data_IF_150692803026
#
_entry.id   IF_150692803026
#
_cell.length_a   1.000
_cell.length_b   1.000
_cell.length_c   1.000
_cell.angle_alpha   90.00
_cell.angle_beta   90.00
_cell.angle_gamma   90.00
#
_symmetry.space_group_name_H-M   'P 1'
#
loop_
_entity.id
_entity.type
_entity.pdbx_description
1 polymer ?
#
# COMPACT_ATOMS: atom_id res chain seq x y z
N UNK A 1 -37.93 11.27 -43.75
CA UNK A 1 -37.38 12.47 -44.15
C UNK A 1 -35.85 12.71 -42.72
N UNK A 2 -35.18 12.68 -43.51
CA UNK A 2 -33.74 13.13 -42.43
C UNK A 2 -33.42 14.34 -42.61
N UNK A 3 -32.96 15.25 -41.42
CA UNK A 3 -32.48 16.65 -41.64
C UNK A 3 -30.97 16.64 -40.86
N UNK A 4 -29.84 16.39 -41.59
CA UNK A 4 -28.31 16.44 -41.15
C UNK A 4 -28.43 18.11 -40.90
N UNK A 5 -27.68 17.88 -40.01
CA UNK A 5 -26.65 19.45 -39.89
C UNK A 5 -25.33 19.44 -38.90
N UNK A 6 -24.52 19.14 -40.10
CA UNK A 6 -23.10 19.14 -39.29
C UNK A 6 -23.05 20.54 -38.90
N UNK A 7 -21.28 20.58 -38.03
CA UNK A 7 -20.68 21.31 -38.12
C UNK A 7 -19.81 21.53 -36.66
N UNK A 8 -18.55 21.43 -36.96
CA UNK A 8 -17.04 21.08 -36.57
C UNK A 8 -16.65 21.73 -35.70
N UNK A 9 -15.44 21.53 -34.70
CA UNK A 9 -14.82 22.21 -33.78
C UNK A 9 -14.09 23.10 -34.12
N UNK A 10 -13.88 24.68 -33.34
CA UNK A 10 -12.67 25.68 -33.31
C UNK A 10 -11.37 24.93 -32.66
N UNK A 11 -10.81 24.67 -33.39
CA UNK A 11 -8.82 25.13 -32.66
C UNK A 11 -8.89 26.49 -32.47
N UNK A 12 -7.98 27.07 -30.92
CA UNK A 12 -7.15 28.35 -31.30
C UNK A 12 -6.60 27.84 -29.96
N UNK A 13 -5.16 27.20 -29.90
CA UNK A 13 -3.97 28.47 -30.49
C UNK A 13 -3.41 28.83 -29.65
N UNK A 14 -2.05 28.93 -28.76
CA UNK A 14 -0.93 29.44 -28.32
C UNK A 14 -0.81 30.70 -27.58
N UNK A 15 -0.35 31.42 -26.51
CA UNK A 15 0.41 31.87 -26.30
C UNK A 15 1.17 31.65 -25.22
N UNK A 16 2.37 31.64 -25.10
CA UNK A 16 3.36 31.59 -24.23
C UNK A 16 4.28 32.77 -24.11
N UNK A 17 4.19 33.60 -23.23
CA UNK A 17 5.00 34.87 -22.95
C UNK A 17 6.59 34.32 -22.37
N UNK A 18 7.65 34.57 -22.54
CA UNK A 18 9.01 34.86 -22.47
C UNK A 18 9.32 36.29 -22.17
N UNK A 19 10.10 35.87 -20.71
CA UNK A 19 10.86 37.21 -20.38
C UNK A 19 11.78 36.59 -19.17
N UNK A 20 13.01 37.63 -19.98
CA UNK A 20 14.43 37.55 -18.80
C UNK A 20 15.61 37.25 -19.57
N UNK A 21 16.23 38.62 -19.83
CA UNK A 21 17.23 39.06 -19.94
C UNK A 21 17.98 38.67 -19.21
N UNK A 22 20.09 38.52 -19.63
CA UNK A 22 20.88 39.09 -18.60
C UNK A 22 22.22 38.83 -20.28
N UNK A 23 22.99 39.72 -19.78
CA UNK A 23 24.37 40.25 -20.89
C UNK A 23 25.30 39.54 -20.68
N UNK A 24 26.12 39.01 -21.80
CA UNK A 24 27.68 38.65 -22.32
C UNK A 24 28.62 39.76 -21.39
N UNK A 25 29.60 39.10 -20.69
CA UNK A 25 30.90 39.92 -20.56
C UNK A 25 31.74 38.42 -20.69
N UNK A 26 32.75 38.35 -21.60
CA UNK A 26 33.58 37.55 -21.59
C UNK A 26 35.06 37.61 -20.44
N UNK A 27 35.22 36.45 -20.08
CA UNK A 27 36.77 36.41 -19.77
C UNK A 27 37.27 34.94 -19.90
N UNK A 28 37.93 34.61 -21.19
CA UNK A 28 38.71 33.50 -20.88
C UNK A 28 40.30 33.46 -19.66
N UNK A 29 39.85 32.62 -19.07
CA UNK A 29 41.27 31.84 -19.02
C UNK A 29 41.72 30.30 -18.34
N UNK A 30 42.48 29.57 -18.56
CA UNK A 30 43.08 28.94 -18.29
C UNK A 30 42.41 27.20 -17.52
N UNK A 31 42.91 26.00 -18.43
CA UNK A 31 43.09 25.04 -18.35
C UNK A 31 43.83 24.74 -17.21
N UNK A 32 42.86 23.41 -16.66
CA UNK A 32 43.82 22.49 -15.59
C UNK A 32 42.50 21.91 -14.64
N UNK A 33 42.08 20.70 -15.21
CA UNK A 33 41.77 19.75 -14.27
C UNK A 33 40.14 19.53 -13.43
N UNK A 34 39.06 18.42 -13.69
CA UNK A 34 38.31 18.78 -12.95
C UNK A 34 38.29 18.60 -11.56
N UNK A 35 38.39 20.19 -10.67
CA UNK A 35 38.04 19.34 -9.36
C UNK A 35 36.74 19.14 -8.91
N UNK A 36 37.31 18.10 -8.25
CA UNK A 36 36.41 16.67 -7.31
C UNK A 36 35.07 17.91 -6.89
N UNK A 37 34.04 17.89 -7.20
CA UNK A 37 33.08 18.84 -6.64
C UNK A 37 31.73 18.19 -5.53
N UNK A 38 32.80 17.40 -4.92
CA UNK A 38 31.71 16.63 -3.70
C UNK A 38 32.56 17.02 -2.37
N UNK A 39 32.65 18.14 -2.23
CA UNK A 39 33.49 18.41 -0.86
C UNK A 39 32.47 18.94 -0.26
N UNK A 40 32.19 18.24 1.06
CA UNK A 40 30.87 17.72 2.36
C UNK A 40 31.45 19.15 3.32
N UNK A 41 30.95 20.49 3.30
CA UNK A 41 31.17 21.36 3.65
C UNK A 41 30.38 20.89 5.03
N UNK A 42 31.02 20.84 6.37
CA UNK A 42 30.96 21.02 7.62
C UNK A 42 30.65 22.31 8.64
N UNK A 43 29.57 22.31 9.05
CA UNK A 43 29.78 23.04 9.96
C UNK A 43 30.31 23.21 11.41
N UNK A 44 31.56 23.89 11.64
CA UNK A 44 32.12 23.67 13.11
C UNK A 44 31.75 25.17 13.37
N UNK A 45 31.77 25.04 15.04
CA UNK A 45 31.76 26.01 15.22
C UNK A 45 32.91 26.69 15.76
N UNK A 46 33.46 28.22 15.39
CA UNK A 46 34.85 29.18 15.28
C UNK A 46 34.98 28.57 16.72
N UNK A 47 36.07 27.69 17.21
CA UNK A 47 36.78 27.71 18.19
C UNK A 47 37.79 26.57 17.87
N UNK A 48 39.10 27.00 17.51
CA UNK A 48 39.84 25.93 17.08
C UNK A 48 41.70 26.59 16.57
N UNK A 49 42.46 26.26 17.06
CA UNK A 49 43.77 26.65 16.61
C UNK A 49 44.24 26.05 15.04
N UNK A 50 44.03 26.44 13.72
CA UNK A 50 44.26 26.22 12.77
C UNK A 50 45.82 24.90 12.49
N UNK A 51 45.53 23.63 13.20
CA UNK A 51 46.71 22.86 12.80
C UNK A 51 45.56 21.59 11.53
N UNK A 52 46.57 21.56 10.55
CA UNK A 52 45.77 21.31 9.20
C UNK A 52 45.86 19.36 9.04
N UNK A 53 46.08 19.20 10.28
CA UNK A 53 45.98 17.17 10.04
C UNK A 53 45.69 16.91 11.39
N UNK A 54 44.79 16.32 11.49
CA UNK A 54 44.05 14.85 12.35
C UNK A 54 44.04 13.64 11.71
N UNK A 55 44.34 13.28 12.59
CA UNK A 55 44.85 11.66 11.86
C UNK A 55 43.92 10.33 12.29
N UNK A 56 42.93 10.41 12.38
CA UNK A 56 41.80 9.43 12.40
C UNK A 56 40.43 9.85 11.39
N UNK A 57 39.58 9.57 10.65
CA UNK A 57 38.56 9.39 10.44
C UNK A 57 37.97 8.03 10.66
N UNK A 58 36.86 8.30 11.76
CA UNK A 58 36.28 7.28 12.45
C UNK A 58 35.04 7.28 11.00
N UNK A 59 35.59 6.19 10.43
CA UNK A 59 34.39 5.57 9.63
C UNK A 59 33.07 4.89 10.16
N UNK A 60 32.30 5.82 10.55
CA UNK A 60 30.95 5.30 11.08
C UNK A 60 30.26 4.79 9.86
N UNK A 61 30.50 3.19 10.25
CA UNK A 61 30.09 1.82 8.69
C UNK A 61 28.33 2.58 8.94
N UNK A 62 27.85 2.91 8.12
CA UNK A 62 26.82 3.24 8.29
C UNK A 62 26.35 1.98 7.71
N UNK A 63 25.67 1.00 8.78
CA UNK A 63 25.06 -0.42 8.63
C UNK A 63 23.93 -0.30 7.32
N UNK A 64 24.09 -1.76 6.57
CA UNK A 64 22.45 -1.37 6.01
C UNK A 64 21.80 -1.65 6.65
N UNK A 65 20.85 -0.57 6.40
CA UNK A 65 19.24 -0.62 6.83
C UNK A 65 18.43 -1.95 6.25
N UNK A 66 18.50 -2.96 6.86
CA UNK A 66 18.00 -4.37 6.28
C UNK A 66 16.40 -3.79 6.47
N UNK A 67 15.65 -3.56 5.01
CA UNK A 67 14.50 -3.50 4.46
C UNK A 67 13.91 -4.74 4.82
N UNK A 68 13.37 -5.41 6.41
CA UNK A 68 12.51 -6.17 6.58
C UNK A 68 11.46 -5.98 5.28
N UNK A 69 11.21 -7.25 4.05
CA UNK A 69 10.22 -7.37 3.41
C UNK A 69 9.11 -7.16 4.25
N UNK A 70 7.92 -5.99 3.79
CA UNK A 70 6.74 -6.32 4.75
C UNK A 70 6.27 -8.00 4.98
N UNK A 71 5.97 -8.70 5.71
CA UNK A 71 5.57 -9.89 5.55
C UNK A 71 4.32 -9.61 5.38
N UNK A 72 3.80 -9.72 4.07
CA UNK A 72 1.92 -9.89 3.93
C UNK A 72 1.20 -10.99 4.60
N UNK A 73 0.34 -10.51 5.08
CA UNK A 73 -0.82 -11.20 5.97
C UNK A 73 -1.41 -12.47 4.99
N UNK A 74 -2.11 -13.60 5.39
CA UNK A 74 -2.48 -14.45 4.79
C UNK A 74 -3.98 -14.09 4.51
N UNK A 75 -4.67 -13.60 5.33
CA UNK A 75 -5.96 -12.88 4.50
C UNK A 75 -6.53 -11.70 5.79
N UNK A 76 -7.56 -11.09 5.66
CA UNK A 76 -8.42 -10.19 6.92
C UNK A 76 -9.46 -10.74 7.25
N UNK A 77 -9.70 -10.64 8.20
CA UNK A 77 -10.77 -11.67 8.95
C UNK A 77 -11.73 -10.27 9.30
N UNK A 78 -13.29 -10.19 9.48
CA UNK A 78 -14.19 -9.68 9.59
C UNK A 78 -14.08 -10.32 10.52
N UNK A 79 -14.42 -9.54 12.18
CA UNK A 79 -14.83 -9.98 13.25
C UNK A 79 -15.78 -9.23 13.37
N UNK A 80 -16.82 -10.26 14.60
CA UNK A 80 -17.58 -9.52 15.37
C UNK A 80 -17.63 -10.22 16.93
N UNK A 81 -17.41 -9.06 18.12
CA UNK A 81 -18.21 -9.03 19.19
C UNK A 81 -19.35 -9.04 19.94
N UNK A 82 -19.56 -9.61 20.98
CA UNK A 82 -21.17 -8.84 21.69
C UNK A 82 -20.19 -7.93 22.88
N UNK A 83 -19.81 -7.08 22.61
CA UNK A 83 -19.97 -5.82 23.26
C UNK A 83 -19.18 -4.58 22.03
N UNK A 84 -19.17 -3.43 22.83
CA UNK A 84 -19.14 -2.04 21.98
C UNK A 84 -17.41 -2.03 21.88
N UNK A 85 -16.53 -3.00 22.69
CA UNK A 85 -15.04 -2.67 22.29
C UNK A 85 -14.08 -3.56 21.58
N UNK A 86 -14.67 -4.20 20.83
CA UNK A 86 -13.62 -5.36 20.40
C UNK A 86 -12.90 -6.10 20.69
N UNK A 87 -13.31 -6.73 21.87
CA UNK A 87 -12.21 -7.05 22.91
C UNK A 87 -12.83 -8.49 23.44
N UNK A 88 -11.96 -9.64 23.68
CA UNK A 88 -12.22 -10.58 24.25
C UNK A 88 -11.83 -11.63 23.38
N UNK A 89 -12.07 -13.24 23.89
CA UNK A 89 -11.44 -14.47 23.34
C UNK A 89 -12.90 -14.53 22.43
N UNK A 90 -13.82 -14.33 22.72
CA UNK A 90 -15.10 -15.10 21.87
C UNK A 90 -15.46 -13.88 20.65
N UNK A 91 -15.10 -14.52 19.61
CA UNK A 91 -15.53 -13.56 18.40
C UNK A 91 -16.19 -14.58 17.48
N UNK A 92 -17.10 -14.05 16.33
CA UNK A 92 -17.54 -14.84 15.17
C UNK A 92 -17.26 -13.81 13.41
N UNK A 93 -16.47 -14.90 13.08
CA UNK A 93 -16.18 -14.50 11.85
C UNK A 93 -16.66 -14.14 10.79
N UNK A 94 -17.23 -12.84 10.53
CA UNK A 94 -18.26 -12.69 9.43
C UNK A 94 -18.08 -13.29 8.00
N UNK A 95 -16.50 -12.68 7.77
CA UNK A 95 -16.17 -11.91 6.26
C UNK A 95 -14.44 -13.08 6.34
N UNK A 96 -14.06 -13.42 5.62
CA UNK A 96 -12.57 -13.60 5.73
C UNK A 96 -12.25 -13.20 4.09
N UNK A 97 -11.21 -12.59 3.87
CA UNK A 97 -10.58 -11.68 2.72
C UNK A 97 -9.51 -12.49 2.57
N UNK A 98 -8.80 -13.41 1.52
CA UNK A 98 -7.53 -13.93 1.20
C UNK A 98 -6.44 -12.97 0.95
N UNK A 99 -5.86 -12.22 1.03
CA UNK A 99 -4.74 -11.79 0.42
C UNK A 99 -4.09 -12.34 -1.10
N UNK A 100 -4.19 -11.40 -2.19
CA UNK A 100 -3.58 -12.29 -3.38
C UNK A 100 -4.39 -13.25 -3.95
N UNK A 101 -5.97 -13.36 -3.55
CA UNK A 101 -6.73 -14.61 -3.76
C UNK A 101 -7.48 -13.78 -5.10
N UNK A 102 -7.29 -14.21 -6.26
CA UNK A 102 -8.63 -14.13 -7.40
C UNK A 102 -9.82 -15.13 -7.04
N UNK A 103 -11.01 -14.52 -6.95
CA UNK A 103 -11.73 -15.58 -6.49
C UNK A 103 -13.09 -15.02 -8.06
N UNK A 104 -13.50 -16.04 -8.59
CA UNK A 104 -14.45 -15.98 -9.81
C UNK A 104 -15.40 -15.65 -9.50
N UNK A 105 -16.49 -15.31 -10.21
CA UNK A 105 -17.85 -15.23 -10.19
C UNK A 105 -18.51 -15.35 -11.45
N UNK A 106 -19.09 -16.10 -11.41
CA UNK A 106 -19.85 -16.62 -12.95
C UNK A 106 -21.26 -15.87 -12.82
N UNK A 107 -22.19 -15.47 -11.71
CA UNK A 107 -23.56 -15.20 -11.86
C UNK A 107 -23.52 -13.87 -10.84
N UNK A 108 -24.19 -12.70 -11.69
CA UNK A 108 -25.04 -12.92 -13.00
C UNK A 108 -24.03 -12.96 -13.84
N UNK A 109 -22.59 -12.30 -14.23
CA UNK A 109 -21.94 -12.00 -15.44
C UNK A 109 -20.52 -12.53 -15.43
N UNK A 110 -19.91 -13.33 -15.74
CA UNK A 110 -18.42 -13.46 -15.42
C UNK A 110 -17.57 -12.12 -15.00
N UNK A 111 -16.97 -12.36 -13.49
CA UNK A 111 -15.86 -11.47 -13.11
C UNK A 111 -15.19 -12.26 -12.50
N UNK A 112 -14.29 -11.54 -11.90
CA UNK A 112 -13.55 -11.88 -10.60
C UNK A 112 -13.20 -10.88 -9.61
N UNK A 113 -12.78 -11.03 -8.59
CA UNK A 113 -12.33 -10.18 -7.67
C UNK A 113 -11.29 -10.50 -6.87
N UNK A 114 -10.31 -9.23 -6.72
CA UNK A 114 -8.74 -9.76 -6.05
C UNK A 114 -8.83 -8.88 -4.68
N UNK A 115 -8.57 -9.60 -3.80
CA UNK A 115 -8.40 -8.50 -2.71
C UNK A 115 -6.29 -8.24 -3.12
N UNK A 116 -6.56 -7.36 -2.63
CA UNK A 116 -4.87 -6.67 -2.50
C UNK A 116 -4.09 -6.17 -0.71
N UNK A 117 -3.38 -6.57 -0.94
CA UNK A 117 -2.31 -6.00 0.56
C UNK A 117 -2.01 -4.40 0.30
N UNK A 118 -1.87 -3.47 0.82
CA UNK A 118 -1.59 -1.91 0.43
C UNK A 118 -0.71 -1.81 1.72
N UNK A 119 -0.97 -1.66 2.83
CA UNK A 119 -0.36 -1.40 4.16
C UNK A 119 -1.13 -2.23 5.30
N UNK A 120 0.01 -2.22 6.72
CA UNK A 120 -0.26 -2.87 7.70
C UNK A 120 -1.57 -2.92 8.16
N UNK A 121 -2.47 -1.22 7.96
CA UNK A 121 -3.44 -0.90 8.56
C UNK A 121 -4.72 -0.99 7.22
N UNK A 122 -4.48 -1.82 5.95
CA UNK A 122 -5.56 -1.15 4.78
C UNK A 122 -4.95 -2.24 4.13
N UNK A 123 -6.35 -3.07 3.58
CA UNK A 123 -6.14 -4.06 2.29
C UNK A 123 -7.12 -2.94 1.18
N UNK A 124 -7.45 -3.59 0.00
CA UNK A 124 -8.30 -3.02 -1.12
C UNK A 124 -8.70 -4.38 -2.16
N UNK A 125 -10.30 -4.19 -2.45
CA UNK A 125 -10.73 -5.34 -2.97
C UNK A 125 -11.13 -4.41 -4.69
N UNK A 126 -11.04 -5.36 -5.58
CA UNK A 126 -10.93 -4.86 -6.82
C UNK A 126 -11.66 -6.08 -7.71
N UNK A 127 -13.13 -5.54 -8.78
CA UNK A 127 -13.42 -6.02 -9.50
C UNK A 127 -13.43 -6.49 -10.92
N UNK A 128 -13.15 -7.32 -11.78
CA UNK A 128 -12.65 -7.44 -12.92
C UNK A 128 -13.84 -7.62 -13.88
N UNK A 129 -14.62 -6.98 -14.73
CA UNK A 129 -15.70 -7.03 -15.25
C UNK A 129 -15.06 -8.07 -16.78
N UNK A 130 -15.94 -9.34 -16.80
CA UNK A 130 -15.87 -10.02 -18.03
C UNK A 130 -14.28 -10.72 -17.79
N UNK A 131 -13.43 -11.08 -16.68
CA UNK A 131 -12.17 -11.33 -16.73
C UNK A 131 -12.37 -12.60 -15.59
N UNK A 132 -12.17 -13.68 -15.32
CA UNK A 132 -11.90 -14.39 -14.15
C UNK A 132 -10.46 -14.53 -13.77
N UNK A 133 -9.73 -13.83 -13.90
CA UNK A 133 -7.90 -14.66 -14.07
C UNK A 133 -7.55 -13.63 -13.47
N UNK A 134 -8.25 -12.25 -12.81
CA UNK A 134 -8.00 -11.23 -12.39
C UNK A 134 -6.86 -10.38 -13.11
N UNK A 135 -6.23 -10.34 -14.10
CA UNK A 135 -5.20 -10.05 -15.07
C UNK A 135 -5.56 -8.33 -15.82
N UNK A 136 -4.54 -7.92 -15.94
CA UNK A 136 -4.60 -6.55 -16.49
C UNK A 136 -4.97 -5.47 -16.14
N UNK A 137 -4.85 -4.25 -16.53
CA UNK A 137 -6.04 -2.86 -16.39
C UNK A 137 -7.08 -2.70 -15.82
N UNK A 138 -7.89 -2.71 -16.52
CA UNK A 138 -8.87 -2.90 -16.33
C UNK A 138 -10.02 -3.86 -15.22
N UNK A 139 -10.02 -2.66 -14.21
CA UNK A 139 -10.66 -3.05 -12.60
C UNK A 139 -11.57 -1.64 -11.94
N UNK A 140 -12.33 -2.43 -11.34
CA UNK A 140 -13.08 -1.04 -10.23
C UNK A 140 -12.71 -1.71 -9.21
N UNK A 141 -12.41 -0.16 -8.64
CA UNK A 141 -11.83 -0.35 -7.33
C UNK A 141 -13.12 -0.92 -6.70
N UNK A 142 -13.44 -2.22 -6.07
CA UNK A 142 -14.58 -2.03 -4.84
C UNK A 142 -14.93 -1.14 -3.14
N UNK A 143 -13.80 -1.29 -2.71
CA UNK A 143 -13.37 -0.15 -1.63
C UNK A 143 -12.20 -0.49 -0.79
N UNK A 144 -11.82 0.17 0.03
CA UNK A 144 -10.52 0.26 0.83
C UNK A 144 -11.13 0.03 1.81
N UNK A 145 -10.19 -0.89 2.89
CA UNK A 145 -10.99 -1.93 4.07
C UNK A 145 -9.64 -1.70 5.21
N UNK A 146 -9.70 -0.46 6.36
CA UNK A 146 -9.11 -0.75 7.19
C UNK A 146 -9.28 -1.65 7.97
N UNK A 147 -7.82 -1.94 8.54
CA UNK A 147 -7.69 -3.01 9.35
C UNK A 147 -7.37 -2.74 10.69
N UNK A 148 -7.36 -3.07 11.67
CA UNK A 148 -7.59 -2.61 13.13
C UNK A 148 -8.46 -1.82 13.62
N UNK A 149 -9.52 -0.68 12.91
CA UNK A 149 -9.94 -0.26 13.64
C UNK A 149 -11.91 -0.62 14.30
N UNK A 150 -11.76 -0.73 15.46
CA UNK A 150 -13.25 -1.07 15.98
C UNK A 150 -14.14 -0.20 15.49
N UNK A 151 -15.30 -0.74 14.83
CA UNK A 151 -16.41 0.17 14.91
C UNK A 151 -17.85 -0.56 15.96
N UNK A 152 -18.18 0.09 16.59
CA UNK A 152 -19.18 0.01 17.61
C UNK A 152 -20.48 -0.13 16.81
N UNK A 153 -21.59 -0.79 17.44
CA UNK A 153 -22.96 -1.16 16.87
C UNK A 153 -23.80 -1.15 18.02
N UNK A 154 -23.96 0.47 18.11
CA UNK A 154 -24.82 0.58 19.58
C UNK A 154 -26.49 -0.08 19.12
N UNK A 155 -26.26 -0.31 17.79
CA UNK A 155 -27.90 -0.85 18.16
C UNK A 155 -28.07 -2.22 18.39
N UNK A 156 -27.13 -3.27 17.92
CA UNK A 156 -27.01 -4.83 18.06
C UNK A 156 -26.57 -4.84 19.70
N UNK A 157 -26.01 -4.04 20.51
CA UNK A 157 -24.87 -4.28 21.39
C UNK A 157 -23.69 -4.75 21.37
N UNK A 158 -23.10 -4.78 19.81
CA UNK A 158 -21.73 -5.53 19.10
C UNK A 158 -20.88 -4.22 18.86
N UNK A 159 -19.70 -5.10 18.33
CA UNK A 159 -18.69 -4.26 17.74
C UNK A 159 -18.08 -5.30 16.62
N UNK A 160 -17.46 -4.40 15.54
CA UNK A 160 -16.97 -5.19 14.09
C UNK A 160 -15.11 -4.52 14.46
N UNK A 161 -14.69 -5.30 14.00
CA UNK A 161 -13.20 -5.06 13.52
C UNK A 161 -12.14 -5.93 12.15
N UNK A 162 -11.58 -5.26 11.31
CA UNK A 162 -11.03 -6.18 10.38
C UNK A 162 -9.36 -6.30 11.42
N UNK A 163 -9.15 -7.69 11.28
CA UNK A 163 -7.47 -8.07 11.92
C UNK A 163 -7.33 -8.92 11.06
N UNK A 164 -5.74 -8.84 10.85
CA UNK A 164 -5.07 -10.28 9.77
C UNK A 164 -4.77 -11.08 10.18
N UNK A 165 -4.83 -12.07 9.73
CA UNK A 165 -4.77 -13.75 10.23
C UNK A 165 -3.45 -14.23 9.37
N UNK A 166 -2.64 -14.86 10.21
CA UNK A 166 -1.44 -15.15 9.62
C UNK A 166 -1.66 -16.90 9.43
N UNK A 167 -1.02 -17.29 8.07
CA UNK A 167 -1.63 -19.03 7.54
C UNK A 167 -1.32 -20.11 9.10
N UNK A 168 -0.60 -19.42 9.85
CA UNK A 168 -0.60 -20.71 10.63
C UNK A 168 -1.39 -20.66 11.46
N UNK A 169 -2.01 -19.87 11.61
CA UNK A 169 -3.86 -18.80 12.62
C UNK A 169 -4.43 -20.29 11.96
N UNK A 170 -4.50 -19.65 10.78
CA UNK A 170 -5.91 -20.04 9.66
C UNK A 170 -6.29 -21.68 9.64
N UNK A 171 -4.82 -22.24 10.05
CA UNK A 171 -4.63 -23.92 9.85
C UNK A 171 -4.80 -23.82 10.79
N UNK A 172 -4.66 -23.76 11.91
CA UNK A 172 -4.95 -23.90 13.59
C UNK A 172 -6.27 -24.51 13.58
N UNK A 173 -7.39 -23.20 13.39
CA UNK A 173 -8.19 -22.91 13.53
C UNK A 173 -9.61 -24.27 12.51
N UNK A 174 -8.46 -24.12 11.32
CA UNK A 174 -9.45 -25.21 10.72
C UNK A 174 -8.80 -26.66 11.13
N UNK A 175 -8.24 -26.95 11.83
CA UNK A 175 -7.84 -28.27 12.37
C UNK A 175 -9.09 -28.43 13.94
N UNK A 176 -9.20 -27.26 14.29
CA UNK A 176 -10.19 -27.39 15.35
C UNK A 176 -11.32 -27.94 14.90
N UNK A 177 -12.13 -27.69 13.92
CA UNK A 177 -12.78 -27.41 13.60
C UNK A 177 -13.73 -29.34 13.21
N UNK A 178 -12.29 -29.79 12.36
CA UNK A 178 -11.99 -30.98 12.14
C UNK A 178 -12.27 -32.54 12.76
N UNK A 179 -11.22 -31.65 13.77
CA UNK A 179 -11.64 -32.95 15.40
C UNK A 179 -12.85 -32.45 15.82
N UNK A 180 -13.45 -31.50 16.55
CA UNK A 180 -15.01 -31.71 16.95
C UNK A 180 -16.39 -32.17 16.14
N UNK A 181 -16.20 -32.52 14.51
CA UNK A 181 -17.20 -32.62 13.80
C UNK A 181 -16.73 -34.72 13.38
N UNK A 182 -15.31 -34.83 13.73
CA UNK A 182 -15.05 -36.34 14.32
C UNK A 182 -15.13 -36.96 15.68
N UNK A 183 -15.10 -36.02 16.49
CA UNK A 183 -16.42 -36.46 18.07
C UNK A 183 -17.39 -36.44 17.60
N UNK A 184 -18.35 -35.61 16.92
CA UNK A 184 -19.61 -35.89 17.12
C UNK A 184 -20.15 -36.88 16.14
N UNK A 185 -19.59 -37.90 15.20
CA UNK A 185 -20.03 -38.78 14.42
C UNK A 185 -19.57 -39.94 15.28
N UNK A 186 -18.82 -40.08 16.28
CA UNK A 186 -18.08 -41.21 17.27
C UNK A 186 -19.14 -41.27 18.30
N UNK A 187 -20.55 -40.44 18.69
CA UNK A 187 -21.35 -40.63 19.67
C UNK A 187 -22.97 -41.15 18.97
N UNK A 188 -22.95 -40.82 17.50
CA UNK A 188 -23.82 -42.11 16.88
C UNK A 188 -24.09 -42.99 16.91
#
# INVERSE_FOLDING_TARGET
MPVKALLAPVFALMRLQQGGTTSEQDMVVQQGGASLTNVAMMCCPEEGNGVASSSSPTQQFLAPYSTAEAKIPYAAELRRWNNLNCSGPEYEVLNQDKMNECVRKIIPAPGSIRVQYESPTLYSSFHFQHNLFCGGQDKTKIGDFAVGECTPDTLLQSSQKREWVDKKEDLNAKKMIKNDEKSAVKTS
#
